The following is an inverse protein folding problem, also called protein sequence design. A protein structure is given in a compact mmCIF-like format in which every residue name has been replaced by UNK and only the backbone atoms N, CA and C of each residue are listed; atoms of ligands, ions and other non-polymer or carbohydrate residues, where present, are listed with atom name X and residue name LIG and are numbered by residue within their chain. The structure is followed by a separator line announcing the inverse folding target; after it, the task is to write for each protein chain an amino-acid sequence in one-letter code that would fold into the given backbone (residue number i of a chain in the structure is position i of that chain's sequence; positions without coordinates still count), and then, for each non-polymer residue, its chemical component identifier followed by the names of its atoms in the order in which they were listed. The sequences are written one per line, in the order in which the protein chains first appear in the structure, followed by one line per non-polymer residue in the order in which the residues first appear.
data_IF_910413509984
#
_entry.id   IF_910413509984
#
_cell.length_a   1.000
_cell.length_b   1.000
_cell.length_c   1.000
_cell.angle_alpha   90.00
_cell.angle_beta   90.00
_cell.angle_gamma   90.00
#
_symmetry.space_group_name_H-M   'P 1'
#
loop_
_entity.id
_entity.type
_entity.pdbx_description
1 polymer ?
#
# COMPACT_ATOMS: atom_id res chain seq x y z
N UNK A 1 -31.52 -46.49 -40.83
CA UNK A 1 -31.52 -45.45 -40.07
C UNK A 1 -30.97 -44.74 -41.24
N UNK A 2 -31.70 -43.08 -41.47
CA UNK A 2 -31.06 -41.95 -42.02
C UNK A 2 -30.23 -41.54 -42.00
N UNK A 3 -29.40 -41.31 -42.88
CA UNK A 3 -27.79 -40.47 -42.49
C UNK A 3 -28.13 -39.15 -42.04
N UNK A 4 -28.52 -38.45 -41.00
CA UNK A 4 -28.29 -37.33 -40.72
C UNK A 4 -27.30 -36.71 -41.30
N UNK A 5 -27.77 -35.97 -42.18
CA UNK A 5 -26.80 -34.63 -43.50
C UNK A 5 -25.70 -33.91 -42.37
N UNK A 6 -24.82 -34.04 -42.41
CA UNK A 6 -23.48 -33.38 -41.39
C UNK A 6 -23.76 -32.11 -41.41
N UNK A 7 -23.92 -31.58 -42.49
CA UNK A 7 -24.11 -29.86 -42.49
C UNK A 7 -24.79 -29.91 -41.52
N UNK A 8 -26.53 -30.42 -41.40
CA UNK A 8 -28.13 -29.80 -40.23
C UNK A 8 -27.05 -30.23 -39.22
N UNK A 9 -26.48 -30.97 -38.94
CA UNK A 9 -26.04 -31.66 -38.12
C UNK A 9 -24.74 -30.18 -36.65
N UNK A 10 -24.24 -30.18 -38.02
CA UNK A 10 -23.34 -28.78 -37.99
C UNK A 10 -23.92 -27.25 -37.14
N UNK A 11 -25.10 -26.90 -38.10
CA UNK A 11 -25.81 -25.92 -37.94
C UNK A 11 -26.28 -26.05 -36.40
N UNK A 12 -26.92 -27.53 -36.55
CA UNK A 12 -28.07 -27.33 -35.54
C UNK A 12 -26.65 -26.79 -34.10
N UNK A 13 -25.43 -27.51 -33.83
CA UNK A 13 -24.24 -27.60 -32.93
C UNK A 13 -23.76 -25.91 -32.56
N UNK A 14 -24.07 -25.42 -34.14
CA UNK A 14 -23.57 -23.76 -33.63
C UNK A 14 -25.04 -23.20 -33.17
N UNK A 15 -26.24 -23.37 -33.62
CA UNK A 15 -27.39 -22.93 -32.99
C UNK A 15 -27.34 -23.25 -31.57
N UNK A 16 -27.38 -24.47 -30.96
CA UNK A 16 -27.43 -24.37 -29.51
C UNK A 16 -26.25 -23.93 -28.68
N UNK A 17 -25.32 -24.11 -29.42
CA UNK A 17 -24.21 -22.81 -28.55
C UNK A 17 -23.99 -21.39 -28.25
N UNK A 18 -24.81 -21.11 -29.73
CA UNK A 18 -24.67 -19.28 -29.34
C UNK A 18 -26.41 -19.06 -28.43
N UNK A 19 -26.71 -20.15 -28.37
CA UNK A 19 -28.45 -20.00 -27.53
C UNK A 19 -27.66 -20.39 -26.59
N UNK A 20 -26.88 -21.36 -25.90
CA UNK A 20 -26.44 -21.14 -24.59
C UNK A 20 -25.89 -20.26 -24.28
N UNK A 21 -25.05 -19.60 -25.33
CA UNK A 21 -23.70 -18.47 -25.05
C UNK A 21 -24.89 -17.00 -24.64
N UNK A 22 -25.56 -16.95 -25.13
CA UNK A 22 -26.85 -16.00 -25.05
C UNK A 22 -27.64 -16.09 -23.58
N UNK A 23 -27.66 -17.40 -23.29
CA UNK A 23 -28.55 -17.81 -22.09
C UNK A 23 -27.77 -17.36 -20.53
N UNK A 24 -26.05 -18.07 -20.98
CA UNK A 24 -24.74 -17.56 -19.76
C UNK A 24 -25.24 -16.27 -19.96
N UNK A 25 -24.66 -15.31 -21.13
CA UNK A 25 -24.36 -14.46 -20.57
C UNK A 25 -25.79 -13.19 -20.04
N UNK A 26 -26.67 -13.53 -20.44
CA UNK A 26 -28.02 -13.33 -19.98
C UNK A 26 -27.89 -13.70 -18.15
N UNK A 27 -28.01 -14.56 -17.91
CA UNK A 27 -27.20 -14.82 -16.84
C UNK A 27 -26.68 -14.28 -15.54
N UNK A 28 -25.22 -13.53 -16.70
CA UNK A 28 -23.91 -13.42 -15.75
C UNK A 28 -24.78 -11.51 -16.12
N UNK A 29 -25.20 -11.42 -16.84
CA UNK A 29 -25.45 -9.58 -16.99
C UNK A 29 -26.54 -9.56 -15.74
N UNK A 30 -27.83 -10.27 -15.39
CA UNK A 30 -28.75 -10.04 -14.62
C UNK A 30 -28.05 -10.60 -12.89
N UNK A 31 -27.52 -11.29 -12.83
CA UNK A 31 -26.92 -11.57 -11.47
C UNK A 31 -25.47 -11.14 -11.15
N UNK A 32 -25.05 -9.47 -11.85
CA UNK A 32 -23.38 -9.19 -12.19
C UNK A 32 -23.61 -8.41 -10.34
N UNK A 33 -24.63 -7.98 -10.22
CA UNK A 33 -24.42 -7.48 -8.63
C UNK A 33 -24.21 -8.26 -7.80
N UNK A 34 -24.47 -10.11 -7.53
CA UNK A 34 -24.65 -11.05 -6.94
C UNK A 34 -23.04 -11.71 -7.27
N UNK A 35 -22.68 -11.38 -8.16
CA UNK A 35 -20.90 -12.04 -8.55
C UNK A 35 -20.16 -10.95 -8.33
N UNK A 36 -20.40 -9.75 -8.42
CA UNK A 36 -19.59 -8.66 -7.69
C UNK A 36 -19.61 -8.16 -6.50
N UNK A 37 -20.56 -8.90 -5.83
CA UNK A 37 -20.64 -8.79 -4.27
C UNK A 37 -19.63 -10.18 -3.74
N UNK A 38 -19.96 -11.73 -3.95
CA UNK A 38 -19.65 -12.48 -4.13
C UNK A 38 -18.08 -12.10 -4.33
N UNK A 39 -17.12 -11.50 -5.30
CA UNK A 39 -16.24 -11.20 -5.85
C UNK A 39 -15.51 -10.08 -4.56
N UNK A 40 -15.95 -9.08 -4.20
CA UNK A 40 -15.82 -8.36 -3.38
C UNK A 40 -15.84 -9.09 -1.76
N UNK A 41 -16.73 -9.67 -1.19
CA UNK A 41 -16.32 -11.06 -0.37
C UNK A 41 -15.17 -11.52 -0.47
N UNK A 42 -15.05 -12.34 -1.53
CA UNK A 42 -13.69 -13.32 -1.59
C UNK A 42 -12.58 -12.38 -1.71
N UNK A 43 -12.65 -11.02 -2.09
CA UNK A 43 -11.35 -9.91 -1.81
C UNK A 43 -10.98 -9.68 -0.60
N UNK A 44 -11.85 -9.14 0.17
CA UNK A 44 -12.30 -9.25 1.52
C UNK A 44 -11.39 -9.99 2.45
N UNK A 45 -12.36 -11.16 2.19
CA UNK A 45 -11.28 -12.69 3.07
C UNK A 45 -9.39 -12.61 2.55
N UNK A 46 -9.50 -12.12 1.16
CA UNK A 46 -8.03 -12.28 1.12
C UNK A 46 -7.42 -11.43 1.88
N UNK A 47 -8.07 -9.87 1.83
CA UNK A 47 -7.22 -8.90 3.05
C UNK A 47 -6.72 -9.56 3.83
N UNK A 48 -7.97 -9.84 4.77
CA UNK A 48 -7.50 -10.67 5.97
C UNK A 48 -5.78 -11.82 6.20
N UNK A 49 -6.41 -12.43 5.34
CA UNK A 49 -4.71 -13.13 5.17
C UNK A 49 -3.61 -12.50 4.80
N UNK A 50 -3.54 -11.40 3.53
CA UNK A 50 -2.69 -10.35 3.17
C UNK A 50 -2.56 -9.66 4.69
N UNK A 51 -3.10 -9.17 5.99
CA UNK A 51 -2.90 -8.95 7.22
C UNK A 51 -2.37 -9.68 8.05
N UNK A 52 -2.35 -11.05 8.21
CA UNK A 52 -1.77 -12.13 8.70
C UNK A 52 -0.31 -12.70 8.33
N UNK A 53 -0.35 -12.57 6.43
CA UNK A 53 0.77 -12.38 5.96
C UNK A 53 1.64 -11.12 7.13
N UNK A 54 1.48 -10.14 6.56
CA UNK A 54 2.11 -9.30 6.85
C UNK A 54 2.49 -8.74 8.50
N UNK A 55 2.02 -9.22 9.38
CA UNK A 55 1.82 -9.30 10.64
C UNK A 55 3.32 -10.31 10.95
N UNK A 56 2.86 -11.28 10.21
CA UNK A 56 4.07 -12.65 10.30
C UNK A 56 5.14 -12.48 9.87
N UNK A 57 5.58 -11.31 8.81
CA UNK A 57 6.39 -10.53 8.15
C UNK A 57 7.61 -9.68 9.11
N UNK A 58 6.54 -8.66 9.59
CA UNK A 58 6.77 -7.79 10.00
C UNK A 58 7.54 -8.50 11.89
N UNK A 59 7.16 -9.17 12.38
CA UNK A 59 7.11 -9.63 13.38
C UNK A 59 8.56 -10.85 13.16
N UNK A 60 8.54 -11.24 12.31
CA UNK A 60 9.64 -12.52 12.31
C UNK A 60 10.95 -12.16 12.16
N UNK A 61 12.02 -11.15 12.26
CA UNK A 61 12.67 -10.65 12.62
C UNK A 61 13.08 -10.74 14.08
N UNK A 62 12.08 -10.05 14.57
CA UNK A 62 11.57 -9.85 16.15
C UNK A 62 11.67 -11.26 17.09
N UNK A 63 10.98 -11.90 16.17
CA UNK A 63 10.36 -13.28 16.41
C UNK A 63 12.24 -14.03 16.90
N UNK A 64 13.10 -13.90 15.54
CA UNK A 64 14.14 -14.18 15.36
C UNK A 64 15.35 -14.26 16.33
N UNK A 65 15.55 -12.68 16.52
CA UNK A 65 16.05 -12.33 17.73
C UNK A 65 15.97 -12.65 19.29
N UNK A 66 14.52 -13.21 19.32
CA UNK A 66 14.47 -13.82 20.66
C UNK A 66 14.64 -14.85 20.39
N UNK A 67 14.58 -15.95 19.49
CA UNK A 67 15.34 -16.93 19.29
C UNK A 67 16.65 -17.09 19.72
N UNK A 68 17.15 -16.15 19.40
CA UNK A 68 18.53 -16.11 19.60
C UNK A 68 19.00 -16.10 20.91
N UNK A 69 17.75 -15.35 21.73
CA UNK A 69 18.24 -14.78 23.31
C UNK A 69 17.83 -15.89 24.30
N UNK A 70 16.87 -16.15 23.50
CA UNK A 70 16.46 -17.88 24.14
C UNK A 70 17.04 -18.62 24.34
N UNK A 71 17.68 -19.08 22.75
CA UNK A 71 18.97 -20.44 22.93
C UNK A 71 19.71 -20.14 23.98
N UNK A 72 20.39 -18.87 24.05
CA UNK A 72 21.71 -18.34 24.72
C UNK A 72 20.92 -18.77 26.39
N UNK A 73 19.83 -18.04 26.62
CA UNK A 73 19.51 -18.65 28.04
C UNK A 73 19.32 -19.76 28.68
N UNK A 74 18.89 -20.26 27.97
CA UNK A 74 18.34 -21.91 27.98
C UNK A 74 19.19 -23.00 27.43
N UNK A 75 20.53 -22.44 27.46
CA UNK A 75 21.65 -23.11 26.82
C UNK A 75 22.10 -24.31 27.81
N UNK A 76 21.84 -24.11 28.98
CA UNK A 76 22.30 -25.31 30.13
C UNK A 76 21.58 -26.20 29.93
N UNK A 77 20.58 -25.96 29.62
CA UNK A 77 19.48 -26.83 29.78
C UNK A 77 18.59 -28.11 28.64
N UNK A 78 19.40 -27.38 27.99
CA UNK A 78 18.60 -27.92 25.86
C UNK A 78 16.98 -28.33 26.12
N UNK A 79 16.78 -26.72 26.19
CA UNK A 79 14.82 -26.84 26.13
C UNK A 79 14.83 -27.52 24.40
N UNK A 80 13.34 -28.29 24.50
CA UNK A 80 12.77 -28.63 23.08
C UNK A 80 12.81 -27.46 22.39
N UNK A 81 12.85 -27.45 21.03
CA UNK A 81 13.17 -26.47 20.71
C UNK A 81 11.88 -25.65 19.78
N UNK A 82 10.56 -26.60 20.18
CA UNK A 82 9.43 -26.10 19.95
C UNK A 82 8.58 -25.04 21.20
N UNK A 83 9.72 -25.07 22.38
CA UNK A 83 9.11 -24.93 23.91
C UNK A 83 10.07 -23.13 23.82
N UNK A 84 11.45 -22.65 23.37
CA UNK A 84 12.13 -22.19 22.74
C UNK A 84 11.62 -20.73 21.53
N UNK A 85 11.29 -21.65 20.09
CA UNK A 85 10.16 -20.95 19.87
C UNK A 85 9.04 -20.27 19.99
N UNK A 86 7.72 -21.13 20.99
CA UNK A 86 6.99 -20.61 21.98
C UNK A 86 7.08 -19.43 22.45
N UNK A 87 7.91 -19.53 23.40
CA UNK A 87 8.49 -17.84 23.93
C UNK A 87 8.45 -16.92 23.39
N UNK A 88 9.72 -17.22 22.23
CA UNK A 88 9.90 -16.50 21.11
C UNK A 88 8.55 -15.69 20.40
N UNK A 89 7.90 -16.06 20.31
CA UNK A 89 6.64 -15.73 19.23
C UNK A 89 6.02 -15.33 20.38
N UNK A 90 5.60 -15.75 21.66
CA UNK A 90 4.89 -15.01 22.59
C UNK A 90 5.28 -13.53 23.37
N UNK A 91 6.11 -13.57 23.28
CA UNK A 91 6.81 -12.54 23.71
C UNK A 91 6.90 -11.43 22.53
N UNK A 92 7.69 -11.32 21.03
CA UNK A 92 6.92 -10.73 20.37
C UNK A 92 6.06 -10.01 20.09
N UNK A 93 5.20 -10.92 20.33
CA UNK A 93 3.16 -10.58 20.04
C UNK A 93 3.26 -9.51 20.96
N UNK A 94 3.49 -9.84 22.57
CA UNK A 94 2.95 -9.32 23.74
C UNK A 94 3.71 -7.55 23.48
N UNK A 95 4.80 -7.61 22.99
CA UNK A 95 5.45 -6.26 22.81
C UNK A 95 5.02 -5.45 22.11
N UNK A 96 4.61 -6.47 20.74
CA UNK A 96 3.66 -6.26 19.36
C UNK A 96 2.45 -5.22 19.95
N UNK A 97 1.76 -6.12 20.53
CA UNK A 97 0.59 -6.06 20.98
C UNK A 97 0.37 -4.81 22.19
N UNK A 98 1.42 -5.22 22.88
CA UNK A 98 1.54 -3.97 24.12
C UNK A 98 1.88 -2.53 23.64
N UNK A 99 2.86 -2.29 22.55
CA UNK A 99 2.89 -1.12 21.62
C UNK A 99 1.63 -0.94 20.73
N UNK A 100 1.02 -1.15 20.12
CA UNK A 100 0.24 -0.92 19.16
C UNK A 100 -1.48 -0.74 20.63
N UNK A 101 -1.46 -1.49 21.31
CA UNK A 101 -2.88 -0.84 22.90
C UNK A 101 -1.84 0.62 23.07
N UNK A 102 -0.63 0.54 23.84
CA UNK A 102 -0.04 2.15 24.38
C UNK A 102 -0.84 3.03 23.17
N UNK A 103 -0.34 2.56 22.13
CA UNK A 103 -0.46 3.84 20.71
C UNK A 103 -2.32 4.18 20.34
N UNK A 104 -2.96 3.18 21.08
CA UNK A 104 -4.33 3.17 20.86
C UNK A 104 -5.00 3.90 22.39
N UNK A 105 -4.53 3.66 23.11
CA UNK A 105 -4.78 4.17 24.89
C UNK A 105 -4.42 6.00 24.39
N UNK A 106 -3.24 5.92 23.65
CA UNK A 106 -3.04 7.38 23.56
C UNK A 106 -3.09 8.78 22.72
N UNK A 107 -3.80 7.71 21.59
CA UNK A 107 -4.37 8.30 20.10
C UNK A 107 -5.55 8.64 20.38
N UNK A 108 -6.42 7.53 20.55
CA UNK A 108 -8.00 7.40 20.19
C UNK A 108 -8.33 8.97 21.42
N UNK A 109 -8.11 9.01 22.56
CA UNK A 109 -8.90 9.94 23.31
C UNK A 109 -8.35 11.22 23.01
N UNK A 110 -7.44 11.53 22.11
CA UNK A 110 -6.65 12.18 21.35
C UNK A 110 -7.71 12.78 20.22
N UNK A 111 -7.75 11.98 19.36
CA UNK A 111 -8.33 11.96 18.21
C UNK A 111 -9.55 12.32 18.40
N UNK A 112 -10.31 11.97 19.28
CA UNK A 112 -12.19 12.33 20.03
C UNK A 112 -12.19 13.99 20.43
N UNK A 113 -10.80 14.17 21.28
CA UNK A 113 -11.04 15.43 21.12
C UNK A 113 -10.58 16.28 20.17
N UNK A 114 -9.60 16.14 19.86
CA UNK A 114 -8.79 16.99 18.45
C UNK A 114 -10.29 17.31 17.40
N UNK A 115 -11.37 15.97 17.47
CA UNK A 115 -12.20 16.21 16.55
C UNK A 115 -13.33 17.04 16.83
N UNK A 116 -13.91 17.53 17.96
CA UNK A 116 -14.74 17.60 18.92
C UNK A 116 -14.48 19.18 18.60
N UNK A 117 -13.04 19.71 19.09
CA UNK A 117 -12.13 20.98 19.09
C UNK A 117 -12.29 21.13 17.59
N UNK A 118 -11.89 20.87 16.15
CA UNK A 118 -12.19 20.86 15.00
C UNK A 118 -13.85 21.50 14.88
N UNK A 119 -14.67 20.65 15.28
CA UNK A 119 -15.89 21.07 14.76
C UNK A 119 -16.22 21.88 15.86
N UNK A 120 -16.16 22.44 16.99
CA UNK A 120 -16.18 24.02 18.11
C UNK A 120 -15.64 24.87 17.09
N UNK A 121 -14.36 24.34 16.35
CA UNK A 121 -13.76 25.72 15.71
C UNK A 121 -14.32 26.16 14.30
N UNK A 122 -15.00 25.08 13.41
CA UNK A 122 -15.85 25.40 12.10
C UNK A 122 -16.96 26.15 12.65
N UNK A 123 -17.68 25.64 13.56
CA UNK A 123 -18.93 26.61 14.08
C UNK A 123 -18.46 28.19 14.11
N UNK A 124 -17.34 28.29 15.14
CA UNK A 124 -17.10 29.69 15.75
C UNK A 124 -16.68 30.48 14.36
N UNK A 125 -16.17 29.59 13.89
CA UNK A 125 -15.61 30.47 12.54
C UNK A 125 -16.70 30.52 11.40
N UNK A 126 -17.75 30.26 11.20
CA UNK A 126 -18.61 30.04 10.64
C UNK A 126 -19.47 31.41 11.23
N UNK A 127 -19.98 31.60 12.49
CA UNK A 127 -20.44 32.79 13.27
C UNK A 127 -19.66 34.13 13.10
N UNK A 128 -18.10 34.39 13.02
CA UNK A 128 -17.25 35.06 12.89
C UNK A 128 -17.48 35.48 11.53
N UNK A 129 -17.68 35.10 10.43
CA UNK A 129 -17.66 35.23 9.17
C UNK A 129 -18.63 35.52 8.98
N UNK A 130 -20.39 34.73 9.49
CA UNK A 130 -21.69 35.44 9.44
C UNK A 130 -21.53 36.67 10.13
N UNK A 131 -20.95 37.12 11.47
CA UNK A 131 -21.33 38.38 12.20
C UNK A 131 -19.95 39.85 11.09
N UNK A 132 -18.97 39.31 10.64
CA UNK A 132 -18.07 40.10 9.58
C UNK A 132 -18.54 40.85 8.71
N UNK A 133 -19.73 39.42 7.61
CA UNK A 133 -20.21 40.15 6.30
C UNK A 133 -21.67 41.17 6.90
N UNK A 134 -22.16 40.38 7.98
CA UNK A 134 -23.66 41.36 8.45
C UNK A 134 -22.82 42.80 9.09
N UNK A 135 -21.85 42.88 9.11
CA UNK A 135 -21.22 44.14 9.63
C UNK A 135 -20.75 45.16 8.08
N UNK A 136 -20.52 44.63 7.40
CA UNK A 136 -19.87 45.55 6.06
C UNK A 136 -20.80 45.02 4.60
N UNK A 137 -21.51 44.61 4.55
CA UNK A 137 -22.51 44.23 3.58
C UNK A 137 -23.24 45.11 2.45
N UNK A 138 -23.03 46.35 3.65
CA UNK A 138 -23.92 47.46 3.07
C UNK A 138 -22.33 48.34 2.30
N UNK A 139 -21.32 48.32 2.64
CA UNK A 139 -20.37 48.94 1.88
C UNK A 139 -19.98 48.65 0.75
N UNK A 140 -19.77 47.05 0.53
CA UNK A 140 -19.21 46.32 -0.62
C UNK A 140 -19.93 45.01 -1.19
N UNK A 141 -20.75 45.28 -2.16
CA UNK A 141 -21.52 44.13 -2.46
C UNK A 141 -20.49 42.94 -3.14
N UNK A 142 -19.61 43.11 -3.51
CA UNK A 142 -18.41 42.15 -3.73
C UNK A 142 -17.98 41.02 -2.96
N UNK A 143 -18.44 41.77 -1.47
CA UNK A 143 -17.63 41.02 -0.45
C UNK A 143 -19.08 39.81 0.21
N UNK A 144 -20.19 40.50 -0.18
CA UNK A 144 -21.01 39.38 0.24
C UNK A 144 -21.56 38.43 -0.78
N UNK A 145 -20.73 38.44 -2.38
CA UNK A 145 -21.50 37.77 -3.48
C UNK A 145 -20.24 36.40 -3.27
N UNK A 146 -18.71 37.47 -2.75
CA UNK A 146 -17.65 36.44 -2.70
C UNK A 146 -17.91 35.79 -1.06
N UNK A 147 -18.48 36.01 -0.20
CA UNK A 147 -18.71 35.65 1.18
C UNK A 147 -19.77 34.31 0.87
N UNK A 148 -20.97 34.92 -0.11
CA UNK A 148 -21.87 34.08 -0.32
C UNK A 148 -21.28 32.51 -1.16
N UNK A 149 -20.37 32.45 -1.84
CA UNK A 149 -19.95 31.63 -2.52
C UNK A 149 -18.96 30.87 -2.04
N UNK A 150 -17.87 31.72 -0.82
CA UNK A 150 -17.02 31.04 -0.18
C UNK A 150 -17.70 30.24 1.47
N UNK A 151 -19.04 30.75 1.62
CA UNK A 151 -19.89 29.83 2.48
C UNK A 151 -20.34 28.92 1.77
N UNK A 152 -20.95 29.13 0.87
CA UNK A 152 -21.46 28.06 0.15
C UNK A 152 -20.57 26.89 -0.23
N UNK A 153 -19.29 27.20 -0.71
CA UNK A 153 -18.39 26.17 -1.03
C UNK A 153 -18.12 26.03 0.57
N UNK A 154 -17.47 25.91 1.21
CA UNK A 154 -17.18 25.45 2.70
C UNK A 154 -18.00 24.79 3.54
N UNK A 155 -19.49 25.56 3.43
CA UNK A 155 -20.62 25.06 4.46
C UNK A 155 -21.32 24.76 3.63
N UNK A 156 -21.38 24.23 2.33
CA UNK A 156 -22.62 24.09 1.65
C UNK A 156 -24.26 25.08 1.63
N UNK A 157 -24.64 24.96 0.42
CA UNK A 157 -25.95 25.78 0.44
C UNK A 157 -26.93 24.52 0.86
N UNK A 158 -27.83 24.85 1.16
CA UNK A 158 -29.11 24.29 2.05
C UNK A 158 -29.19 23.14 1.03
N UNK A 159 -29.03 21.85 1.40
CA UNK A 159 -28.71 20.78 0.88
C UNK A 159 -27.93 19.91 0.05
N UNK A 160 -26.73 20.52 -0.58
CA UNK A 160 -25.66 19.74 -0.73
C UNK A 160 -24.52 19.72 0.09
N UNK A 161 -23.66 18.52 0.47
CA UNK A 161 -22.70 18.45 1.19
C UNK A 161 -21.77 19.21 0.91
N UNK A 162 -21.52 20.19 2.25
CA UNK A 162 -20.68 20.83 2.21
C UNK A 162 -18.53 19.99 2.22
N UNK A 163 -17.64 21.13 1.88
CA UNK A 163 -16.31 20.49 1.88
C UNK A 163 -15.93 20.21 3.54
N UNK A 164 -16.68 21.29 4.67
CA UNK A 164 -16.59 21.23 5.79
C UNK A 164 -17.48 19.80 6.27
N UNK A 165 -18.37 19.18 5.74
CA UNK A 165 -19.37 18.35 6.16
C UNK A 165 -18.30 17.26 5.51
N UNK A 166 -17.94 17.21 4.51
CA UNK A 166 -16.79 16.21 3.95
C UNK A 166 -15.61 16.34 4.93
N UNK A 167 -14.91 16.92 5.05
CA UNK A 167 -14.09 16.92 6.41
C UNK A 167 -14.23 16.41 7.88
N UNK A 168 -15.19 17.05 7.73
CA UNK A 168 -15.83 16.13 9.44
C UNK A 168 -16.13 14.68 9.51
N UNK A 169 -17.06 14.25 8.11
CA UNK A 169 -17.51 12.84 8.12
C UNK A 169 -16.40 12.00 7.61
N UNK A 170 -15.16 12.92 7.01
CA UNK A 170 -13.81 12.22 6.43
C UNK A 170 -13.11 11.85 7.89
N UNK A 171 -12.70 12.98 8.81
CA UNK A 171 -12.29 12.85 10.31
C UNK A 171 -13.00 11.83 11.07
N UNK A 172 -14.15 11.45 10.84
CA UNK A 172 -14.89 10.59 11.53
C UNK A 172 -15.12 9.36 10.98
N UNK A 173 -14.45 9.29 9.90
CA UNK A 173 -14.76 8.22 9.19
C UNK A 173 -13.10 7.58 9.15
N UNK A 174 -12.32 8.79 9.21
CA UNK A 174 -10.82 8.17 9.91
C UNK A 174 -10.83 7.70 11.18
N UNK A 175 -11.79 8.41 12.01
CA UNK A 175 -11.47 7.48 14.13
C UNK A 175 -12.11 6.38 13.62
N UNK A 176 -13.62 6.59 12.63
CA UNK A 176 -14.45 5.28 12.72
C UNK A 176 -13.39 3.96 12.63
N UNK A 177 -12.83 4.27 11.05
CA UNK A 177 -12.47 3.09 10.20
C UNK A 177 -11.26 2.48 11.14
N UNK A 178 -10.42 3.77 11.78
CA UNK A 178 -9.20 3.34 12.63
C UNK A 178 -9.68 2.07 13.67
N UNK A 179 -10.82 2.45 14.51
CA UNK A 179 -11.99 1.43 15.25
C UNK A 179 -12.37 0.52 14.34
N UNK A 180 -12.85 0.77 13.62
CA UNK A 180 -13.32 -0.80 12.49
C UNK A 180 -12.12 -1.41 11.99
N UNK A 181 -10.60 -1.30 11.93
CA UNK A 181 -9.70 -2.02 11.71
C UNK A 181 -9.11 -2.52 12.81
N UNK A 182 -9.66 -1.96 14.00
CA UNK A 182 -8.73 -2.99 15.34
C UNK A 182 -9.12 -3.77 15.55
N UNK A 183 -10.81 -4.80 14.61
CA UNK A 183 -10.45 -5.98 14.85
C UNK A 183 -10.00 -7.13 13.55
N UNK A 184 -10.00 -6.14 12.46
CA UNK A 184 -9.01 -7.15 11.43
C UNK A 184 -7.82 -7.33 11.34
N UNK A 185 -7.07 -6.25 12.43
CA UNK A 185 -5.81 -5.84 13.01
C UNK A 185 -5.22 -7.03 14.04
N UNK A 186 -6.44 -7.37 14.69
CA UNK A 186 -6.45 -8.46 16.12
C UNK A 186 -6.47 -9.36 15.64
N UNK A 187 -7.36 -9.89 14.15
CA UNK A 187 -7.84 -10.93 13.67
C UNK A 187 -6.52 -11.28 12.84
N UNK A 188 -5.78 -10.47 12.28
CA UNK A 188 -4.66 -10.63 11.29
C UNK A 188 -3.22 -11.20 12.49
N UNK A 189 -3.28 -10.50 13.53
CA UNK A 189 -2.05 -10.54 14.41
C UNK A 189 -2.81 -12.10 14.92
N UNK A 190 -3.66 -12.49 15.41
CA UNK A 190 -3.92 -13.96 16.44
C UNK A 190 -3.66 -15.03 14.18
N UNK A 191 -3.68 -14.76 13.37
CA UNK A 191 -3.50 -15.84 12.26
C UNK A 191 -1.88 -15.83 12.69
N UNK A 192 -1.34 -14.26 12.28
CA UNK A 192 0.15 -14.13 12.11
C UNK A 192 1.19 -15.01 13.11
N UNK A 193 0.56 -15.10 14.49
CA UNK A 193 0.82 -16.27 15.46
C UNK A 193 1.05 -17.43 15.04
N UNK A 194 -0.46 -18.01 14.24
CA UNK A 194 -0.19 -19.10 14.18
C UNK A 194 0.14 -19.71 12.76
N UNK A 195 0.55 -18.43 12.03
CA UNK A 195 1.58 -18.59 10.68
C UNK A 195 3.25 -19.10 11.02
N UNK A 196 3.62 -18.25 12.07
CA UNK A 196 5.03 -18.25 12.80
C UNK A 196 5.16 -19.24 13.44
N UNK A 197 3.94 -19.68 14.23
CA UNK A 197 4.24 -20.87 15.30
C UNK A 197 4.41 -21.91 14.21
N UNK A 198 3.95 -22.44 12.93
CA UNK A 198 3.45 -23.40 11.84
C UNK A 198 4.88 -23.43 11.30
N UNK A 199 5.73 -22.11 11.30
CA UNK A 199 6.38 -21.83 10.09
C UNK A 199 7.48 -22.82 9.41
N UNK A 200 8.13 -24.02 10.49
CA UNK A 200 8.53 -25.29 10.17
C UNK A 200 7.77 -26.12 9.39
N UNK A 201 6.79 -26.56 9.88
CA UNK A 201 5.83 -27.75 9.15
C UNK A 201 5.03 -26.68 8.22
N UNK A 202 4.98 -25.73 8.01
CA UNK A 202 4.65 -24.57 6.29
C UNK A 202 5.20 -24.16 5.19
N UNK A 203 6.88 -24.53 5.96
CA UNK A 203 8.42 -24.06 5.00
C UNK A 203 8.53 -25.76 4.84
N UNK A 204 8.34 -26.94 5.16
CA UNK A 204 8.92 -28.14 5.28
C UNK A 204 7.48 -28.89 4.05
N UNK A 205 6.38 -28.35 4.29
CA UNK A 205 4.92 -28.75 3.24
C UNK A 205 5.28 -28.00 1.98
N UNK A 206 5.62 -26.62 1.66
CA UNK A 206 6.16 -25.97 0.68
C UNK A 206 7.01 -26.52 -0.07
N UNK A 207 8.38 -27.30 1.06
CA UNK A 207 9.34 -27.48 -0.09
C UNK A 207 9.08 -28.57 -0.73
N UNK A 208 8.39 -29.93 -0.09
CA UNK A 208 7.94 -30.72 -0.28
C UNK A 208 7.00 -30.49 -1.44
N UNK A 209 6.19 -30.01 -1.66
CA UNK A 209 5.35 -29.71 -3.11
C UNK A 209 6.38 -28.91 -4.32
N UNK A 210 7.16 -28.08 -3.70
CA UNK A 210 7.81 -27.15 -4.39
C UNK A 210 8.64 -28.10 -5.76
N UNK A 211 9.44 -29.21 -4.59
CA UNK A 211 10.26 -29.93 -5.13
C UNK A 211 9.20 -31.55 -5.82
N UNK A 212 8.24 -31.72 -5.13
CA UNK A 212 7.31 -32.57 -6.45
C UNK A 212 6.84 -32.05 -7.39
N UNK A 213 6.30 -30.95 -7.38
CA UNK A 213 5.76 -30.70 -8.92
C UNK A 213 6.78 -29.58 -9.54
N UNK A 214 7.89 -29.02 -9.21
CA UNK A 214 8.61 -28.30 -10.06
C UNK A 214 9.91 -29.37 -10.59
N UNK A 215 10.06 -28.90 -12.22
CA UNK A 215 11.61 -29.86 -12.20
C UNK A 215 12.81 -29.62 -11.36
N UNK A 216 13.54 -30.12 -11.09
CA UNK A 216 14.70 -29.74 -10.71
C UNK A 216 15.67 -28.54 -10.86
N UNK A 217 15.61 -28.23 -12.37
CA UNK A 217 16.33 -26.96 -12.75
C UNK A 217 15.07 -25.45 -12.33
N UNK A 218 14.10 -25.79 -11.37
CA UNK A 218 13.06 -24.74 -11.13
C UNK A 218 12.69 -24.53 -10.31
N UNK A 219 13.21 -25.64 -9.09
CA UNK A 219 13.35 -25.63 -7.71
C UNK A 219 13.72 -24.92 -6.87
N UNK A 220 15.29 -24.75 -6.97
CA UNK A 220 16.16 -23.58 -6.41
C UNK A 220 15.89 -22.12 -7.09
N UNK A 221 15.34 -22.07 -8.28
CA UNK A 221 15.02 -20.34 -8.60
C UNK A 221 13.91 -20.34 -8.18
N UNK A 222 12.76 -21.22 -7.67
CA UNK A 222 11.60 -20.64 -6.80
C UNK A 222 11.71 -20.87 -5.48
N UNK A 223 13.15 -21.10 -4.65
CA UNK A 223 13.59 -21.04 -3.26
C UNK A 223 14.04 -19.54 -3.83
N UNK A 224 14.61 -19.27 -4.38
CA UNK A 224 15.31 -18.16 -4.29
C UNK A 224 14.32 -16.72 -4.57
N UNK A 225 13.81 -17.17 -5.52
CA UNK A 225 12.66 -16.06 -5.28
C UNK A 225 11.86 -15.47 -4.35
N UNK A 226 11.37 -16.74 -3.31
CA UNK A 226 10.85 -16.25 -2.44
C UNK A 226 11.56 -15.85 -1.18
N UNK A 227 12.95 -16.16 -0.93
CA UNK A 227 13.63 -15.72 -0.17
C UNK A 227 14.21 -14.09 -0.51
N UNK A 228 14.04 -13.59 -1.99
CA UNK A 228 14.30 -12.62 -2.38
C UNK A 228 13.23 -11.97 -2.04
N UNK A 229 12.02 -12.24 -2.04
CA UNK A 229 10.58 -11.08 -2.00
C UNK A 229 10.40 -11.03 -0.61
N UNK A 230 10.94 -12.04 0.32
CA UNK A 230 10.94 -11.96 1.90
C UNK A 230 12.12 -10.49 2.37
N UNK A 231 13.18 -10.80 1.81
CA UNK A 231 13.83 -9.76 2.10
C UNK A 231 13.68 -8.12 1.61
N UNK A 232 13.33 -8.33 0.13
CA UNK A 232 12.52 -7.05 -0.56
C UNK A 232 11.67 -6.57 0.92
N UNK A 233 10.61 -7.58 0.77
CA UNK A 233 9.68 -6.89 1.48
C UNK A 233 9.51 -6.67 3.29
N UNK A 234 10.62 -6.88 3.82
CA UNK A 234 11.49 -6.83 5.34
C UNK A 234 11.62 -5.55 4.94
N UNK A 235 13.33 -5.26 4.27
CA UNK A 235 13.66 -4.06 3.54
C UNK A 235 12.68 -3.02 3.46
N UNK A 236 11.71 -3.05 2.67
CA UNK A 236 10.75 -2.24 2.31
C UNK A 236 10.54 -1.67 3.71
N UNK A 237 9.37 -2.68 4.48
CA UNK A 237 8.64 -2.42 5.27
C UNK A 237 9.45 -1.35 6.21
N UNK A 238 10.43 -2.24 7.01
CA UNK A 238 11.12 -1.29 7.79
C UNK A 238 11.51 0.13 7.59
N UNK A 239 11.74 0.56 6.36
CA UNK A 239 11.86 2.00 5.81
C UNK A 239 11.07 2.42 5.71
N UNK A 240 9.87 1.94 5.53
CA UNK A 240 8.75 3.02 5.06
C UNK A 240 8.27 3.38 6.93
N UNK A 241 8.60 1.92 7.68
CA UNK A 241 8.04 2.79 9.02
C UNK A 241 9.10 3.50 9.47
N UNK A 242 10.64 3.59 9.29
CA UNK A 242 11.43 5.10 9.61
C UNK A 242 11.29 6.28 9.01
N UNK A 243 10.78 6.51 7.56
CA UNK A 243 10.08 7.31 7.61
C UNK A 243 9.28 8.10 8.04
N UNK A 244 8.22 6.91 8.25
CA UNK A 244 6.67 7.41 8.39
C UNK A 244 6.90 7.89 10.04
N UNK A 245 8.04 7.44 11.10
CA UNK A 245 8.20 8.07 12.22
C UNK A 245 9.52 8.85 11.99
N UNK A 246 10.07 9.40 11.37
CA UNK A 246 11.00 10.45 10.99
C UNK A 246 10.15 11.98 10.53
N UNK A 247 9.26 11.91 9.58
CA UNK A 247 8.10 12.43 9.37
C UNK A 247 6.85 12.67 10.35
N UNK A 248 6.59 11.67 11.30
CA UNK A 248 5.61 11.91 12.75
C UNK A 248 6.46 13.15 13.24
N UNK A 249 7.68 12.72 13.79
CA UNK A 249 8.10 13.48 14.51
C UNK A 249 8.48 15.01 14.19
N UNK A 250 8.85 15.04 13.20
CA UNK A 250 9.33 16.13 12.37
C UNK A 250 8.49 16.90 12.46
N UNK A 251 7.21 16.59 11.93
CA UNK A 251 5.68 17.00 12.27
C UNK A 251 4.62 17.78 13.27
N UNK A 252 5.32 16.72 14.18
CA UNK A 252 5.07 17.20 15.65
C UNK A 252 5.51 17.66 16.12
N UNK A 253 6.74 18.34 16.25
CA UNK A 253 7.78 18.94 16.48
C UNK A 253 7.49 20.53 16.03
N UNK A 254 7.24 20.38 14.62
CA UNK A 254 6.71 21.72 13.90
C UNK A 254 5.06 22.51 14.48
N UNK A 255 4.61 21.40 14.81
CA UNK A 255 3.31 21.67 15.12
C UNK A 255 3.20 22.01 16.65
N UNK A 256 3.99 21.23 17.29
CA UNK A 256 4.07 21.90 18.82
C UNK A 256 4.92 23.45 18.71
N UNK A 257 5.61 23.82 18.08
CA UNK A 257 6.24 25.05 17.99
C UNK A 257 5.68 25.84 17.41
N UNK A 258 4.74 25.90 16.76
CA UNK A 258 3.77 26.71 15.78
C UNK A 258 2.23 27.25 16.83
N UNK A 259 2.11 25.88 17.77
CA UNK A 259 1.23 25.82 18.56
C UNK A 259 -0.08 25.64 17.75
N UNK A 260 -0.04 24.49 16.22
CA UNK A 260 -1.07 24.33 15.93
C UNK A 260 -2.32 23.77 16.66
N UNK A 261 -3.52 24.11 16.94
CA UNK A 261 -4.71 23.25 17.23
C UNK A 261 -4.72 21.81 16.59
N UNK A 262 -5.27 20.91 16.81
CA UNK A 262 -5.60 19.49 16.47
C UNK A 262 -3.98 18.97 15.99
N UNK A 263 -2.89 18.91 16.69
CA UNK A 263 -1.86 18.80 16.19
C UNK A 263 -1.80 17.16 16.21
N UNK A 264 -2.13 16.12 17.00
CA UNK A 264 -2.41 15.06 17.25
C UNK A 264 -3.39 14.33 15.63
N UNK A 265 -4.48 14.93 15.36
CA UNK A 265 -4.72 14.55 14.03
C UNK A 265 -3.68 15.12 12.70
N UNK A 266 -3.14 16.30 12.58
CA UNK A 266 -2.20 16.39 11.57
C UNK A 266 -0.81 15.47 11.95
N UNK A 267 -0.38 15.20 12.73
CA UNK A 267 0.48 13.87 13.26
C UNK A 267 0.34 12.89 12.58
N UNK A 268 -0.88 12.09 12.99
CA UNK A 268 -1.19 11.21 12.60
C UNK A 268 -1.95 10.93 11.40
N UNK A 269 -2.50 12.01 10.68
CA UNK A 269 -3.03 11.52 9.26
C UNK A 269 -1.63 11.91 8.35
N UNK A 270 -0.51 12.37 8.87
CA UNK A 270 1.02 12.40 8.23
C UNK A 270 1.44 11.11 7.97
N UNK A 271 1.54 11.24 9.56
CA UNK A 271 2.41 9.39 9.79
C UNK A 271 1.32 8.31 9.42
N UNK A 272 0.23 8.02 8.93
CA UNK A 272 -0.49 6.96 8.71
C UNK A 272 -0.36 6.86 6.78
N UNK A 273 -0.47 8.42 6.10
CA UNK A 273 -0.32 8.90 5.11
C UNK A 273 1.18 7.83 4.01
N UNK A 274 2.33 8.27 4.89
CA UNK A 274 3.64 8.11 4.71
C UNK A 274 3.55 6.68 4.91
N UNK A 275 2.84 5.92 5.10
CA UNK A 275 2.91 4.48 5.09
C UNK A 275 2.56 3.38 4.05
N UNK A 276 1.48 4.63 2.98
CA UNK A 276 1.05 4.09 1.44
C UNK A 276 2.22 5.01 0.47
N UNK A 277 2.94 3.91 -0.13
CA UNK A 277 3.71 4.79 -0.61
C UNK A 277 3.41 5.42 -2.27
N UNK A 278 3.66 6.82 -2.44
CA UNK A 278 3.39 7.24 -3.75
C UNK A 278 2.29 8.32 -3.16
N UNK A 279 0.72 7.43 -3.23
CA UNK A 279 -0.43 8.43 -2.88
C UNK A 279 -0.37 9.07 -1.40
N UNK A 280 0.45 8.44 -0.59
CA UNK A 280 0.36 8.86 0.72
C UNK A 280 1.26 10.24 1.27
N UNK A 281 2.18 10.09 0.53
CA UNK A 281 2.98 11.32 0.95
C UNK A 281 1.99 12.81 -0.20
N UNK A 282 1.76 12.75 -1.11
CA UNK A 282 0.77 13.37 -1.69
C UNK A 282 -0.83 14.18 -0.91
N UNK A 283 -1.57 13.07 -0.81
CA UNK A 283 -2.70 13.04 0.33
C UNK A 283 -2.53 13.75 1.50
N UNK A 284 -1.49 13.07 2.43
CA UNK A 284 -1.22 13.33 3.94
C UNK A 284 -0.25 15.02 4.02
N UNK A 285 0.40 15.34 2.76
CA UNK A 285 0.76 16.54 2.65
C UNK A 285 -0.28 17.67 2.07
N UNK A 286 -0.79 17.39 1.21
CA UNK A 286 -2.13 18.14 1.25
C UNK A 286 -3.13 18.40 2.18
N UNK A 287 -3.65 17.56 2.57
CA UNK A 287 -4.48 17.15 3.56
C UNK A 287 -4.15 18.44 4.45
N UNK A 288 -2.76 17.83 5.39
CA UNK A 288 -1.86 18.39 6.36
C UNK A 288 -1.77 19.91 6.11
N UNK A 289 -1.21 20.87 4.85
CA UNK A 289 -1.36 21.72 4.89
C UNK A 289 -2.42 22.93 4.75
N UNK A 290 -3.56 22.03 4.08
CA UNK A 290 -5.03 22.44 3.92
C UNK A 290 -5.59 22.77 5.40
N UNK A 291 -5.69 22.01 6.50
CA UNK A 291 -5.88 21.83 7.88
C UNK A 291 -4.80 23.15 8.87
N UNK A 292 -3.33 23.01 8.20
CA UNK A 292 -2.67 24.65 9.02
C UNK A 292 -3.30 25.65 8.33
N UNK A 293 -3.44 25.80 6.93
CA UNK A 293 -4.02 26.81 6.04
C UNK A 293 -5.24 27.36 7.07
N UNK A 294 -6.04 26.62 7.11
CA UNK A 294 -7.62 26.76 7.86
C UNK A 294 -7.52 26.82 9.35
N UNK A 295 -6.62 26.36 9.86
CA UNK A 295 -6.63 26.47 11.44
C UNK A 295 -5.72 27.74 12.17
N UNK A 296 -4.47 28.06 11.44
CA UNK A 296 -3.66 29.23 12.05
C UNK A 296 -4.09 30.47 10.82
N UNK A 297 -4.41 29.94 9.92
CA UNK A 297 -4.55 31.05 8.51
C UNK A 297 -3.17 31.22 7.64
N UNK A 298 -3.32 31.94 6.33
CA UNK A 298 -2.38 31.14 5.58
C UNK A 298 -1.26 31.72 5.59
N UNK A 299 -0.50 32.73 6.16
CA UNK A 299 0.79 33.04 6.28
C UNK A 299 2.00 31.54 6.82
N UNK A 300 1.41 31.00 8.36
CA UNK A 300 1.20 29.86 9.20
C UNK A 300 1.29 28.34 8.12
N UNK A 301 0.09 28.33 7.44
CA UNK A 301 -0.04 27.57 6.45
C UNK A 301 0.89 27.18 5.16
N UNK A 302 1.96 28.29 5.03
CA UNK A 302 2.65 28.81 4.00
C UNK A 302 3.97 28.36 4.55
N UNK A 303 4.12 28.50 5.81
CA UNK A 303 5.41 28.20 6.57
C UNK A 303 5.14 26.88 7.32
N UNK A 304 4.27 25.84 7.38
CA UNK A 304 4.32 24.62 7.31
C UNK A 304 4.38 23.93 5.74
N UNK A 305 3.73 24.66 4.59
CA UNK A 305 3.93 24.14 3.37
C UNK A 305 5.20 24.07 2.81
N UNK A 306 6.30 24.88 3.52
CA UNK A 306 7.46 25.19 2.92
C UNK A 306 8.07 24.14 3.48
N UNK A 307 8.30 24.02 4.89
CA UNK A 307 9.15 22.87 5.75
C UNK A 307 8.47 21.57 5.52
N UNK A 308 7.09 21.22 5.03
CA UNK A 308 6.55 19.74 4.73
C UNK A 308 7.07 19.44 3.38
N UNK A 309 6.54 20.27 2.50
CA UNK A 309 7.55 19.85 1.25
C UNK A 309 8.97 19.83 0.83
N UNK A 310 9.76 20.84 1.64
CA UNK A 310 11.73 20.58 2.11
C UNK A 310 11.43 18.96 2.19
N UNK A 311 11.03 18.67 3.23
CA UNK A 311 10.65 17.37 3.94
C UNK A 311 10.70 16.02 3.10
N UNK A 312 9.33 16.53 2.15
CA UNK A 312 9.41 15.84 1.16
C UNK A 312 9.90 15.59 0.24
N UNK A 313 11.09 16.36 -0.37
CA UNK A 313 12.44 16.73 -0.86
C UNK A 313 13.39 15.72 -0.20
N UNK A 314 13.64 16.20 1.03
CA UNK A 314 14.75 15.39 1.30
C UNK A 314 14.55 14.43 1.55
N UNK A 315 13.62 13.68 1.88
CA UNK A 315 13.25 12.25 2.13
C UNK A 315 12.90 11.55 0.51
N UNK A 316 12.99 12.04 -0.26
CA UNK A 316 12.77 11.61 -1.70
C UNK A 316 14.47 11.06 -2.27
N UNK A 317 15.14 12.25 -1.89
CA UNK A 317 16.09 12.28 -2.83
C UNK A 317 17.50 11.79 -1.80
N UNK A 318 17.52 12.54 -0.48
CA UNK A 318 18.13 12.10 0.52
C UNK A 318 18.07 10.58 1.26
N UNK A 319 17.08 9.97 1.85
CA UNK A 319 16.54 9.20 3.04
C UNK A 319 16.15 8.25 1.90
N UNK A 320 15.52 8.09 1.25
CA UNK A 320 14.94 6.60 0.47
C UNK A 320 15.94 6.26 -0.45
N UNK A 321 17.01 7.04 -0.98
CA UNK A 321 18.30 6.65 -1.77
C UNK A 321 19.34 5.44 -0.96
N UNK A 322 19.48 6.37 0.38
CA UNK A 322 20.33 5.10 1.55
C UNK A 322 19.77 4.48 2.27
N UNK A 323 18.44 4.53 2.20
CA UNK A 323 17.32 3.40 3.03
C UNK A 323 17.50 1.82 2.44
N UNK A 324 17.27 2.25 0.90
CA UNK A 324 16.57 1.68 -0.25
C UNK A 324 17.31 1.14 -1.45
N UNK A 325 17.53 0.09 -1.62
CA UNK A 325 18.15 -0.05 -2.41
C UNK A 325 17.66 -0.01 -3.92
N UNK A 326 18.44 0.56 -5.37
CA UNK A 326 17.53 1.37 -6.13
C UNK A 326 16.81 -0.41 -7.36
N UNK A 327 17.20 -1.12 -6.74
CA UNK A 327 16.22 -1.99 -7.37
C UNK A 327 14.83 -2.48 -6.92
N UNK A 328 14.91 -1.66 -5.75
CA UNK A 328 13.16 -1.66 -5.09
C UNK A 328 12.55 -0.42 -5.31
N UNK A 329 13.04 0.25 -5.93
CA UNK A 329 12.59 2.09 -6.46
C UNK A 329 12.11 1.68 -7.93
N UNK A 330 10.82 0.90 -7.99
CA UNK A 330 10.33 1.21 -9.48
C UNK A 330 9.86 2.35 -9.81
N UNK A 331 9.69 2.60 -11.59
CA UNK A 331 9.58 4.45 -12.21
C UNK A 331 7.89 4.37 -11.21
N UNK A 332 7.79 5.83 -11.01
CA UNK A 332 7.23 6.17 -10.58
C UNK A 332 5.57 6.11 -10.67
N UNK A 333 5.47 6.19 -12.35
CA UNK A 333 4.13 6.11 -13.07
C UNK A 333 3.73 4.19 -12.75
N UNK A 334 4.47 3.35 -12.98
CA UNK A 334 3.85 2.31 -12.64
C UNK A 334 3.70 2.02 -11.43
N UNK A 335 4.30 2.31 -10.03
CA UNK A 335 4.38 2.02 -8.89
C UNK A 335 3.11 2.53 -8.27
N UNK A 336 2.76 3.94 -9.04
CA UNK A 336 1.58 5.17 -8.54
C UNK A 336 -0.08 3.81 -9.32
N UNK A 337 0.39 3.23 -10.49
CA UNK A 337 -0.70 2.56 -10.69
C UNK A 337 -0.83 1.07 -10.02
N UNK A 338 0.10 0.67 -9.99
CA UNK A 338 0.18 -0.41 -9.00
C UNK A 338 -0.38 -0.55 -7.38
N UNK A 339 -0.12 0.91 -6.31
CA UNK A 339 -0.33 0.80 -5.56
C UNK A 339 -1.95 1.45 -5.72
N UNK A 340 -2.12 2.24 -6.50
CA UNK A 340 -3.80 2.91 -6.98
C UNK A 340 -4.80 1.56 -6.91
N UNK A 341 -4.21 0.54 -7.75
CA UNK A 341 -4.99 -1.06 -7.85
C UNK A 341 -4.97 -1.66 -6.94
N UNK A 342 -4.28 -2.07 -5.95
CA UNK A 342 -4.11 -2.54 -4.88
C UNK A 342 -4.47 -2.04 -3.94
N UNK A 343 -4.73 -0.54 -3.97
CA UNK A 343 -5.46 0.15 -2.59
C UNK A 343 -6.55 -0.25 -3.15
N UNK A 344 -7.20 -0.22 -4.33
CA UNK A 344 -8.78 -0.38 -4.52
C UNK A 344 -9.32 -1.90 -4.60
N UNK A 345 -8.95 -2.80 -4.62
CA UNK A 345 -9.02 -4.08 -4.67
C UNK A 345 -8.77 -4.41 -3.42
N UNK A 346 -7.78 -4.25 -2.39
CA UNK A 346 -7.58 -4.78 -0.64
C UNK A 346 -6.63 -3.93 0.21
N UNK A 347 -7.49 -2.53 0.00
CA UNK A 347 -7.17 -1.58 0.91
C UNK A 347 -5.82 -1.02 0.87
N UNK A 348 -5.72 -0.34 2.37
CA UNK A 348 -4.06 0.23 2.62
C UNK A 348 -3.59 -0.84 2.89
N UNK A 349 -3.44 -2.03 2.58
CA UNK A 349 -2.32 -3.16 3.12
C UNK A 349 -2.24 -3.75 1.76
N UNK A 350 -3.04 -3.86 0.51
CA UNK A 350 -2.67 -4.15 -0.81
C UNK A 350 -1.96 -2.82 -0.95
N UNK A 351 -2.11 -1.98 -1.15
CA UNK A 351 -1.15 -0.77 -1.47
C UNK A 351 0.47 -0.61 -0.65
N UNK A 352 0.29 -1.16 0.89
CA UNK A 352 1.46 -1.60 1.40
C UNK A 352 2.31 -2.68 0.78
N UNK A 353 1.65 -3.62 0.53
CA UNK A 353 2.22 -4.85 0.27
C UNK A 353 2.57 -5.04 -1.44
N UNK A 354 1.95 -4.23 -2.24
CA UNK A 354 2.19 -3.95 -3.73
C UNK A 354 3.47 -3.92 -4.06
N UNK A 355 3.82 -2.74 -3.87
CA UNK A 355 5.03 -2.57 -4.04
C UNK A 355 6.41 -3.62 -3.97
N UNK A 356 6.60 -4.18 -2.94
CA UNK A 356 7.79 -5.34 -2.77
C UNK A 356 7.35 -6.13 -3.61
N UNK A 357 6.02 -6.90 -3.35
CA UNK A 357 5.56 -7.79 -4.85
C UNK A 357 6.55 -7.56 -6.02
N UNK A 358 5.25 -6.12 -6.77
CA UNK A 358 6.12 -5.61 -7.75
C UNK A 358 7.33 -5.39 -8.39
N UNK A 359 8.23 -4.87 -6.95
CA UNK A 359 9.72 -4.97 -7.47
C UNK A 359 9.99 -6.06 -7.88
N UNK A 360 10.15 -7.13 -6.65
CA UNK A 360 10.48 -8.79 -6.81
C UNK A 360 10.10 -9.10 -8.02
N UNK A 361 8.95 -8.93 -8.77
CA UNK A 361 8.10 -9.91 -9.92
C UNK A 361 9.11 -9.05 -11.24
N UNK A 362 9.02 -7.37 -10.70
CA UNK A 362 9.50 -6.88 -12.00
C UNK A 362 10.89 -7.42 -11.74
N UNK A 363 11.84 -7.75 -11.35
CA UNK A 363 13.36 -8.23 -11.44
C UNK A 363 13.67 -9.75 -12.11
N UNK A 364 12.40 -10.41 -11.48
CA UNK A 364 12.34 -11.46 -12.02
C UNK A 364 12.14 -11.65 -13.71
N UNK A 365 10.72 -11.03 -14.16
CA UNK A 365 10.23 -10.54 -15.36
C UNK A 365 11.57 -9.76 -16.26
N UNK A 366 12.21 -8.93 -15.52
CA UNK A 366 13.63 -8.92 -16.56
C UNK A 366 14.23 -10.00 -17.07
N UNK A 367 14.92 -10.90 -15.93
CA UNK A 367 15.17 -11.89 -15.78
C UNK A 367 15.28 -13.13 -16.89
N UNK A 368 13.83 -13.16 -16.79
CA UNK A 368 13.36 -14.22 -17.40
C UNK A 368 13.30 -13.64 -19.33
N UNK A 369 13.37 -12.39 -19.65
CA UNK A 369 13.29 -11.99 -20.68
C UNK A 369 14.90 -11.74 -20.76
N UNK A 370 15.65 -11.22 -20.63
CA UNK A 370 17.35 -11.33 -20.54
C UNK A 370 17.55 -12.57 -21.37
N UNK A 371 17.23 -14.06 -20.52
CA UNK A 371 17.74 -15.16 -20.34
C UNK A 371 16.35 -15.47 -21.92
N UNK A 372 16.23 -15.22 -22.24
CA UNK A 372 14.88 -15.13 -23.42
C UNK A 372 15.70 -14.46 -24.78
N UNK A 373 15.68 -13.35 -24.63
CA UNK A 373 16.42 -12.38 -25.65
C UNK A 373 17.91 -13.04 -26.43
N UNK A 374 18.93 -13.12 -25.21
CA UNK A 374 20.03 -14.04 -25.27
C UNK A 374 20.29 -15.14 -25.89
N UNK A 375 18.93 -16.28 -25.67
CA UNK A 375 18.94 -17.02 -26.30
C UNK A 375 18.30 -17.31 -27.80
N UNK A 376 17.81 -15.90 -28.62
CA UNK A 376 17.63 -15.65 -29.66
C UNK A 376 18.60 -14.45 -30.32
N UNK A 377 19.29 -14.41 -29.64
CA UNK A 377 21.02 -13.68 -30.05
C UNK A 377 19.88 -12.49 -30.24
N UNK A 378 19.31 -11.85 -29.77
CA UNK A 378 18.79 -10.12 -29.84
C UNK A 378 19.15 -9.29 -28.68
N UNK A 379 19.43 -7.86 -29.07
CA UNK A 379 19.68 -7.05 -27.95
C UNK A 379 19.22 -6.81 -26.59
N UNK A 380 19.88 -6.97 -25.76
CA UNK A 380 19.32 -6.93 -24.42
C UNK A 380 18.83 -5.64 -24.14
N UNK A 381 19.73 -4.29 -24.26
CA UNK A 381 18.87 -3.17 -24.07
C UNK A 381 17.41 -2.56 -24.37
N UNK A 382 17.28 -2.07 -23.49
CA UNK A 382 15.75 -1.23 -23.69
C UNK A 382 15.44 -0.60 -24.99
N UNK A 383 16.49 0.58 -25.46
CA UNK A 383 16.45 1.32 -26.49
C UNK A 383 16.41 0.77 -27.34
N UNK A 384 16.72 -0.53 -27.51
CA UNK A 384 16.91 -1.31 -28.75
C UNK A 384 15.60 -1.17 -29.12
N UNK A 385 14.20 -1.33 -28.63
CA UNK A 385 12.76 -2.09 -28.73
C UNK A 385 11.40 -0.49 -28.68
N UNK A 386 12.71 0.97 -28.64
CA UNK A 386 11.93 1.88 -28.39
C UNK A 386 10.86 2.60 -29.55
N UNK A 387 11.32 2.10 -30.95
CA UNK A 387 10.55 1.72 -31.78
C UNK A 387 10.70 0.61 -32.60
N UNK A 388 10.55 -0.67 -32.21
CA UNK A 388 10.58 -1.58 -32.99
C UNK A 388 9.49 -2.11 -34.00
N UNK A 389 9.97 -2.02 -35.28
CA UNK A 389 9.32 -2.54 -36.56
C UNK A 389 9.63 -4.28 -36.39
N UNK A 390 8.93 -4.68 -37.51
CA UNK A 390 8.81 -6.08 -38.12
C UNK A 390 10.37 -6.26 -39.16
N UNK A 391 10.91 -4.85 -39.79
CA UNK A 391 12.32 -5.04 -40.27
C UNK A 391 13.76 -4.58 -38.94
N UNK A 392 13.07 -3.92 -38.18
CA UNK A 392 13.87 -3.89 -36.63
C UNK A 392 14.18 -5.45 -36.22
N UNK A 393 13.22 -6.48 -36.33
CA UNK A 393 13.57 -7.67 -35.60
C UNK A 393 14.35 -8.56 -36.74
N UNK A 394 15.08 -8.84 -38.00
CA UNK A 394 15.65 -9.13 -38.66
C UNK A 394 16.89 -8.38 -38.39
N UNK A 395 17.30 -7.32 -38.36
CA UNK A 395 18.47 -6.53 -38.47
C UNK A 395 18.70 -7.02 -36.69
N UNK A 396 18.29 -7.02 -35.82
CA UNK A 396 18.59 -7.47 -34.50
C UNK A 396 19.02 -8.84 -34.54
N UNK A 397 18.52 -9.79 -35.43
CA UNK A 397 18.76 -10.96 -35.67
C UNK A 397 20.14 -11.03 -35.74
N UNK A 398 20.32 -10.05 -36.68
CA UNK A 398 22.16 -10.48 -37.73
C UNK A 398 22.87 -9.65 -36.92
N UNK A 399 22.58 -8.46 -35.73
CA UNK A 399 23.40 -7.80 -35.12
C UNK A 399 24.41 -9.04 -34.35
N UNK A 400 25.48 -8.92 -33.99
CA UNK A 400 26.47 -9.57 -33.21
C UNK A 400 25.72 -9.83 -31.79
N UNK A 401 25.78 -10.91 -30.81
CA UNK A 401 24.93 -10.81 -29.97
C UNK A 401 26.47 -10.47 -29.06
N UNK A 402 26.05 -9.20 -27.90
CA UNK A 402 26.94 -8.78 -27.11
C UNK A 402 26.98 -9.59 -25.66
N UNK A 403 28.00 -10.38 -26.07
CA UNK A 403 28.25 -11.42 -24.82
C UNK A 403 28.73 -10.75 -23.59
N UNK A 404 29.33 -9.67 -24.15
CA UNK A 404 29.94 -9.19 -22.71
C UNK A 404 28.69 -8.25 -21.55
N UNK A 405 27.62 -8.40 -22.09
CA UNK A 405 26.99 -7.55 -21.76
C UNK A 405 25.99 -8.37 -20.59
N UNK A 406 25.81 -9.58 -21.02
CA UNK A 406 25.39 -10.79 -20.18
C UNK A 406 26.23 -11.21 -19.16
N UNK A 407 27.41 -11.31 -19.24
CA UNK A 407 28.37 -11.57 -17.85
C UNK A 407 27.97 -10.55 -16.48
N UNK A 408 27.99 -9.22 -17.32
CA UNK A 408 27.73 -8.06 -16.50
C UNK A 408 26.25 -8.28 -15.47
N UNK A 409 25.53 -8.17 -16.17
CA UNK A 409 24.31 -8.35 -15.79
C UNK A 409 23.64 -9.74 -14.79
N UNK A 410 24.88 -10.57 -15.49
CA UNK A 410 24.38 -12.08 -14.80
C UNK A 410 25.03 -11.96 -12.87
N UNK A 411 25.80 -11.31 -12.38
CA UNK A 411 26.75 -10.83 -11.40
C UNK A 411 26.09 -9.98 -10.77
N UNK A 412 25.22 -9.30 -11.33
CA UNK A 412 24.45 -8.41 -10.59
C UNK A 412 25.12 -6.90 -9.81
N UNK A 413 26.56 -6.74 -10.57
CA UNK A 413 27.00 -5.62 -10.09
C UNK A 413 27.47 -4.02 -10.84
N UNK A 414 26.53 -4.30 -11.67
CA UNK A 414 26.39 -2.98 -12.69
C UNK A 414 25.30 -2.42 -13.08
N UNK A 415 24.52 -1.94 -11.90
CA UNK A 415 23.60 -0.73 -12.20
C UNK A 415 24.39 0.35 -11.21
N UNK A 416 25.12 1.09 -11.50
CA UNK A 416 25.60 2.97 -10.83
C UNK A 416 24.21 3.36 -10.99
#
# INVERSE_FOLDING_TARGET
MKKLNQTYFTIAVYALGVIAFSIVFLLLCVNFGMITSAVLSFLSAISSILYAVLFAFLLFPAVKRFDTIYDRLFSKKKPHPYLVSGFSIATALLIALGLVAALLIVIIPRLINDAAELYRFVLQTKDRLDAFVAQNATELPLLNDLYTALTNFLFGSSGNSSIMDSLVSSLSGIVSGVVGQVSSIFMGLIISVYLLASRRVISGIIGKLVVAILPERHVNRFVLFFKRLYTDFASFAFNRFVIAFFFGTVIFLLCLLLRVPLLSVIVLLVLAAQLIPVVGPIIGTTLSILLVVILKGPWWGLLYAAVILALQVFATNVLLPHMLPRKLRPPFAVTALVVLLSLSLFGVIGAFVAVPIYATLSIEIRRFLIHRLAKKNLPISSDAYHNFSASDYEAAKEAPAAKEEIEKDADGESIQ
#
